data_IF_946507980376
#
_entry.id   IF_946507980376
#
_cell.length_a   1.000
_cell.length_b   1.000
_cell.length_c   1.000
_cell.angle_alpha   90.00
_cell.angle_beta   90.00
_cell.angle_gamma   90.00
#
_symmetry.space_group_name_H-M   'P 1'
#
loop_
_entity.id
_entity.type
_entity.pdbx_description
1 polymer ?
#
# COMPACT_ATOMS: atom_id res chain seq x y z
N UNK A 1 17.14 -8.74 -20.89
CA UNK A 1 15.57 -9.22 -20.78
C UNK A 1 14.39 -8.38 -21.08
N UNK A 2 13.51 -8.61 -22.01
CA UNK A 2 12.27 -7.72 -22.46
C UNK A 2 11.40 -7.57 -20.67
N UNK A 3 11.81 -6.04 -20.91
CA UNK A 3 11.25 -5.31 -19.37
C UNK A 3 9.86 -5.66 -19.17
N UNK A 4 9.15 -6.26 -18.18
CA UNK A 4 7.64 -6.17 -18.20
C UNK A 4 6.74 -4.98 -17.89
N UNK A 5 5.80 -4.93 -19.24
CA UNK A 5 5.31 -3.39 -18.82
C UNK A 5 5.25 -2.48 -17.69
N UNK A 6 5.69 -1.80 -17.19
CA UNK A 6 5.12 -0.54 -16.37
C UNK A 6 3.93 -0.37 -16.11
N UNK A 7 3.50 -0.87 -14.42
CA UNK A 7 2.20 -0.35 -14.13
C UNK A 7 1.51 -2.28 -14.49
N UNK A 8 2.19 -3.33 -14.68
CA UNK A 8 1.70 -4.74 -15.28
C UNK A 8 0.72 -5.23 -13.58
N UNK A 9 1.55 -4.97 -12.58
CA UNK A 9 0.78 -5.30 -11.23
C UNK A 9 -0.48 -4.71 -11.04
N UNK A 10 -0.41 -3.29 -11.61
CA UNK A 10 -1.60 -2.61 -10.67
C UNK A 10 -2.80 -2.83 -11.96
N UNK A 11 -2.64 -2.62 -13.22
CA UNK A 11 -3.60 -2.96 -14.29
C UNK A 11 -4.10 -4.72 -13.71
N UNK A 12 -3.36 -5.35 -13.55
CA UNK A 12 -3.56 -7.13 -13.34
C UNK A 12 -4.74 -7.38 -12.37
N UNK A 13 -4.32 -6.38 -10.97
CA UNK A 13 -5.70 -6.30 -9.91
C UNK A 13 -7.00 -5.07 -10.31
N UNK A 14 -6.65 -4.31 -11.34
CA UNK A 14 -7.75 -3.60 -11.99
C UNK A 14 -9.06 -4.69 -12.53
N UNK A 15 -8.06 -5.59 -13.57
CA UNK A 15 -8.61 -6.50 -14.90
C UNK A 15 -9.05 -7.60 -13.62
N UNK A 16 -8.58 -8.24 -12.84
CA UNK A 16 -8.75 -8.89 -12.08
C UNK A 16 -10.20 -8.66 -11.10
N UNK A 17 -10.43 -7.25 -10.32
CA UNK A 17 -11.52 -6.70 -10.02
C UNK A 17 -12.82 -7.53 -10.55
N UNK A 18 -12.57 -6.09 -11.72
CA UNK A 18 -13.22 -6.03 -12.93
C UNK A 18 -14.35 -7.52 -13.14
N UNK A 19 -13.38 -8.77 -13.51
CA UNK A 19 -13.84 -10.07 -13.85
C UNK A 19 -15.22 -11.00 -13.05
N UNK A 20 -14.07 -10.30 -11.22
CA UNK A 20 -14.62 -11.05 -10.43
C UNK A 20 -16.02 -10.04 -10.16
N UNK A 21 -16.18 -8.94 -10.13
CA UNK A 21 -17.71 -8.38 -9.71
C UNK A 21 -18.19 -8.41 -10.83
N UNK A 22 -17.94 -8.51 -11.85
CA UNK A 22 -18.69 -8.69 -13.18
C UNK A 22 -19.55 -10.29 -12.74
N UNK A 23 -18.91 -11.19 -12.24
CA UNK A 23 -18.80 -12.82 -12.02
C UNK A 23 -20.23 -12.86 -11.13
N UNK A 24 -19.77 -12.28 -10.17
CA UNK A 24 -20.67 -11.71 -9.08
C UNK A 24 -22.42 -11.06 -9.24
N UNK A 25 -22.10 -10.21 -10.47
CA UNK A 25 -23.11 -9.25 -10.36
C UNK A 25 -23.27 -8.16 -9.90
N UNK A 26 -22.03 -7.77 -9.42
CA UNK A 26 -21.86 -6.47 -8.48
C UNK A 26 -21.64 -4.88 -9.42
N UNK A 27 -21.20 -5.54 -10.77
CA UNK A 27 -21.34 -4.41 -11.42
C UNK A 27 -21.62 -5.51 -13.00
N UNK A 28 -22.25 -4.22 -13.45
CA UNK A 28 -23.00 -4.60 -14.87
C UNK A 28 -21.64 -4.89 -16.19
N UNK A 29 -21.24 -5.75 -17.11
CA UNK A 29 -20.35 -6.02 -17.97
C UNK A 29 -20.42 -4.36 -19.24
N UNK A 30 -19.18 -4.16 -18.53
CA UNK A 30 -19.20 -3.05 -20.01
C UNK A 30 -18.69 -3.41 -21.24
N UNK A 31 -19.17 -3.34 -22.28
CA UNK A 31 -19.68 -3.37 -23.65
C UNK A 31 -18.61 -2.88 -24.83
N UNK A 32 -18.22 -1.86 -24.12
CA UNK A 32 -17.33 -0.53 -24.84
C UNK A 32 -16.21 -1.01 -24.56
N UNK A 33 -15.02 -1.47 -25.37
CA UNK A 33 -13.74 -1.27 -25.13
C UNK A 33 -12.59 -0.29 -25.02
N UNK A 34 -13.38 0.76 -25.29
CA UNK A 34 -12.42 1.74 -25.25
C UNK A 34 -12.96 2.37 -23.60
N UNK A 35 -13.91 2.16 -23.18
CA UNK A 35 -13.97 2.92 -22.12
C UNK A 35 -13.37 1.49 -21.03
N UNK A 36 -13.47 0.69 -21.17
CA UNK A 36 -12.40 -0.60 -20.43
C UNK A 36 -11.35 -0.73 -20.40
N UNK A 37 -10.44 0.12 -21.70
CA UNK A 37 -9.38 0.01 -22.01
C UNK A 37 -8.85 1.48 -20.85
N UNK A 38 -9.89 2.57 -21.28
CA UNK A 38 -9.53 3.76 -20.20
C UNK A 38 -9.64 3.69 -19.28
N UNK A 39 -10.72 2.95 -18.36
CA UNK A 39 -10.67 2.26 -16.96
C UNK A 39 -9.15 1.68 -16.97
N UNK A 40 -8.72 0.60 -17.50
CA UNK A 40 -7.31 0.04 -16.95
C UNK A 40 -5.93 0.69 -17.37
N UNK A 41 -6.23 1.49 -18.21
CA UNK A 41 -4.52 2.54 -18.92
C UNK A 41 -5.02 4.00 -18.40
N UNK A 42 -5.49 4.36 -17.36
CA UNK A 42 -5.74 5.57 -16.81
C UNK A 42 -4.78 6.16 -16.23
N UNK A 43 -4.28 6.99 -17.40
CA UNK A 43 -2.29 7.25 -16.54
C UNK A 43 -2.28 8.31 -15.35
N UNK A 44 -3.05 8.86 -14.43
CA UNK A 44 -3.65 9.32 -13.51
C UNK A 44 -2.91 8.11 -12.40
N UNK A 45 -3.45 7.04 -12.43
CA UNK A 45 -3.42 5.74 -11.84
C UNK A 45 -2.25 4.23 -12.21
N UNK A 46 -1.99 4.72 -13.55
CA UNK A 46 -1.60 3.36 -14.34
C UNK A 46 -0.09 2.56 -13.36
N UNK A 47 0.71 3.85 -12.93
CA UNK A 47 1.84 3.25 -12.61
C UNK A 47 1.99 2.63 -11.25
N UNK A 48 1.84 3.84 -10.18
CA UNK A 48 1.25 3.63 -8.89
C UNK A 48 0.22 4.10 -8.29
N UNK A 49 -0.94 4.39 -8.82
CA UNK A 49 -1.54 5.06 -8.27
C UNK A 49 -2.42 3.96 -7.41
N UNK A 50 -3.54 4.84 -6.86
CA UNK A 50 -4.56 3.75 -5.98
C UNK A 50 -4.94 2.66 -6.78
N UNK A 51 -5.30 1.93 -6.38
CA UNK A 51 -6.15 0.30 -7.26
C UNK A 51 -7.92 0.71 -6.84
N UNK A 52 -8.60 1.12 -7.74
CA UNK A 52 -9.52 1.10 -8.22
C UNK A 52 -10.71 0.01 -8.52
N UNK A 53 -12.06 0.12 -8.42
CA UNK A 53 -13.07 -0.78 -9.19
C UNK A 53 -13.54 0.04 -10.27
N UNK A 54 -13.83 -1.07 -10.85
CA UNK A 54 -14.24 -0.81 -12.02
C UNK A 54 -15.98 0.23 -11.88
N UNK A 55 -16.63 -0.25 -10.87
CA UNK A 55 -17.92 0.36 -10.69
C UNK A 55 -17.79 1.84 -9.84
N UNK A 56 -16.64 1.67 -8.98
CA UNK A 56 -15.90 3.57 -8.53
C UNK A 56 -16.53 4.29 -9.04
N UNK A 57 -15.40 4.15 -10.64
CA UNK A 57 -15.33 4.88 -11.56
C UNK A 57 -15.86 5.15 -12.82
N UNK A 58 -16.91 3.80 -12.92
CA UNK A 58 -17.98 3.62 -14.74
C UNK A 58 -18.34 5.09 -14.75
N UNK A 59 -18.71 5.48 -13.99
CA UNK A 59 -19.83 6.48 -14.44
C UNK A 59 -19.22 8.10 -14.67
N UNK A 60 -17.84 8.25 -13.78
CA UNK A 60 -17.15 9.01 -13.99
C UNK A 60 -16.64 9.31 -15.47
N UNK A 61 -16.42 7.80 -16.46
CA UNK A 61 -16.16 7.47 -17.22
C UNK A 61 -16.70 8.17 -18.56
N UNK A 62 -18.28 8.13 -18.02
CA UNK A 62 -19.16 8.32 -19.29
C UNK A 62 -19.74 9.85 -19.24
N UNK A 63 -20.14 10.38 -17.52
CA UNK A 63 -20.58 11.60 -17.24
C UNK A 63 -19.78 12.13 -16.63
N UNK A 64 -18.70 13.02 -16.88
CA UNK A 64 -18.09 14.24 -15.25
C UNK A 64 -18.48 15.27 -15.63
N UNK A 65 -18.13 15.94 -14.26
CA UNK A 65 -18.46 17.61 -14.07
C UNK A 65 -16.87 18.02 -14.53
N UNK A 66 -16.52 18.81 -15.12
CA UNK A 66 -15.30 19.56 -15.43
C UNK A 66 -15.49 21.05 -14.09
N UNK A 67 -15.26 20.87 -13.10
CA UNK A 67 -15.22 22.51 -11.96
C UNK A 67 -13.94 23.13 -11.69
N UNK A 68 -14.24 24.71 -12.17
CA UNK A 68 -12.84 25.85 -11.50
C UNK A 68 -12.55 24.74 -10.26
N UNK A 69 -13.10 24.75 -9.44
CA UNK A 69 -12.99 24.61 -7.75
C UNK A 69 -12.12 22.95 -8.08
N UNK A 70 -12.77 22.01 -8.77
CA UNK A 70 -12.09 20.23 -8.81
C UNK A 70 -10.97 20.71 -9.65
N UNK A 71 -10.67 21.87 -10.38
CA UNK A 71 -9.06 22.34 -10.93
C UNK A 71 -8.40 22.87 -9.92
N UNK A 72 -8.44 23.82 -8.96
CA UNK A 72 -8.28 24.16 -7.82
C UNK A 72 -7.53 23.12 -6.71
N UNK A 73 -8.90 22.55 -6.29
CA UNK A 73 -8.14 21.24 -5.22
C UNK A 73 -7.25 20.12 -5.73
N UNK A 74 -7.31 20.23 -7.05
CA UNK A 74 -6.67 19.16 -7.53
C UNK A 74 -5.15 19.80 -7.85
N UNK A 75 -4.98 21.03 -8.32
CA UNK A 75 -3.63 21.57 -8.11
C UNK A 75 -2.93 21.73 -7.15
N UNK A 76 -4.20 21.82 -6.01
CA UNK A 76 -3.36 21.76 -4.36
C UNK A 76 -3.25 20.52 -4.08
N UNK A 77 -3.60 19.25 -4.18
CA UNK A 77 -2.97 18.03 -3.90
C UNK A 77 -2.11 17.69 -4.78
N UNK A 78 -1.72 17.71 -6.19
CA UNK A 78 -0.44 17.47 -7.01
C UNK A 78 0.71 18.42 -6.44
N UNK A 79 0.32 19.52 -5.87
CA UNK A 79 1.76 20.39 -5.46
C UNK A 79 2.26 19.77 -4.14
N UNK A 80 1.07 19.26 -3.19
CA UNK A 80 1.45 19.06 -1.89
C UNK A 80 1.98 17.47 -2.17
N UNK A 81 1.42 16.24 -3.51
CA UNK A 81 2.12 15.39 -3.43
C UNK A 81 3.79 15.46 -4.30
N UNK A 82 3.79 16.08 -5.10
CA UNK A 82 5.17 16.55 -6.01
C UNK A 82 6.46 17.53 -4.67
N UNK A 83 5.66 17.85 -3.73
CA UNK A 83 6.49 18.38 -2.53
C UNK A 83 6.80 17.45 -1.84
N UNK A 84 6.39 16.25 -1.34
CA UNK A 84 6.41 15.37 -0.85
C UNK A 84 7.45 14.08 -1.24
N UNK A 85 7.26 14.15 -2.58
CA UNK A 85 7.81 13.32 -3.07
C UNK A 85 9.51 14.16 -3.27
N UNK A 86 10.21 15.34 -3.45
CA UNK A 86 11.11 15.71 -4.14
C UNK A 86 11.67 16.61 -2.86
N UNK A 87 11.07 17.38 -1.69
CA UNK A 87 11.77 18.00 -0.46
C UNK A 87 11.23 17.18 0.55
N UNK A 88 10.89 16.10 0.54
CA UNK A 88 10.91 14.98 1.80
C UNK A 88 11.50 13.55 1.44
N UNK A 89 11.12 12.79 0.47
CA UNK A 89 11.30 11.67 0.08
C UNK A 89 12.65 11.51 -0.49
N UNK A 90 13.20 12.21 -1.60
CA UNK A 90 14.60 12.48 -2.28
C UNK A 90 15.49 12.60 -1.32
N UNK A 91 15.09 13.47 -0.29
CA UNK A 91 16.30 14.44 0.66
C UNK A 91 16.29 13.11 1.56
N UNK A 92 15.64 12.60 2.44
CA UNK A 92 15.88 11.64 3.38
C UNK A 92 16.54 10.45 2.42
N UNK A 93 16.09 10.22 1.22
CA UNK A 93 16.83 8.72 0.38
C UNK A 93 17.96 8.77 0.71
N UNK A 94 18.21 9.97 0.56
CA UNK A 94 20.26 10.34 0.70
C UNK A 94 20.88 9.44 1.13
N UNK A 95 20.52 9.49 2.71
CA UNK A 95 21.30 8.94 3.71
C UNK A 95 21.09 7.02 3.41
N UNK A 96 19.96 6.75 3.25
CA UNK A 96 19.60 5.64 2.82
C UNK A 96 20.79 4.81 1.93
N UNK A 97 20.69 5.65 0.57
CA UNK A 97 21.59 4.99 -0.50
C UNK A 97 22.99 5.40 -0.02
N UNK A 98 23.15 5.90 0.57
CA UNK A 98 24.65 6.53 1.35
C UNK A 98 25.29 5.37 2.02
N UNK A 99 24.21 4.45 2.90
CA UNK A 99 24.29 3.72 3.80
C UNK A 99 24.55 2.06 2.71
N UNK A 100 23.46 2.43 1.72
CA UNK A 100 23.40 1.29 0.65
C UNK A 100 24.93 0.86 0.45
N UNK A 101 25.45 1.82 -0.19
CA UNK A 101 26.62 2.05 -1.40
C UNK A 101 28.16 1.66 0.02
N UNK A 102 27.84 2.17 1.09
CA UNK A 102 28.89 1.81 2.38
C UNK A 102 29.15 0.17 3.04
N UNK A 103 28.10 -0.53 2.43
CA UNK A 103 28.11 -1.68 3.14
C UNK A 103 27.48 -2.00 4.27
N UNK A 104 26.55 -2.70 4.80
CA UNK A 104 25.95 -2.91 5.96
C UNK A 104 26.78 -3.92 6.69
N UNK A 105 28.34 -3.72 6.76
CA UNK A 105 29.09 -4.39 7.59
C UNK A 105 29.74 -3.37 8.28
N UNK A 106 29.83 -2.37 7.29
CA UNK A 106 31.23 -1.32 7.98
C UNK A 106 30.23 0.14 8.51
N UNK A 107 28.87 -0.10 9.03
CA UNK A 107 28.25 0.68 9.67
C UNK A 107 28.14 0.14 11.17
N UNK A 108 28.09 1.28 11.94
CA UNK A 108 27.37 1.55 13.22
C UNK A 108 26.35 1.29 13.81
N UNK A 109 25.58 0.13 14.84
CA UNK A 109 24.48 0.04 15.13
C UNK A 109 23.18 1.53 15.23
N UNK A 110 23.84 2.45 15.74
CA UNK A 110 22.96 3.87 15.71
C UNK A 110 23.10 4.55 14.06
N UNK A 111 24.08 3.97 13.33
CA UNK A 111 23.96 4.49 11.86
C UNK A 111 23.10 3.55 11.02
N UNK A 112 22.72 2.35 11.54
CA UNK A 112 21.73 1.35 10.63
C UNK A 112 19.96 1.68 11.37
N UNK A 113 20.28 2.18 12.76
CA UNK A 113 18.90 2.54 12.93
C UNK A 113 18.42 3.62 12.35
N UNK A 114 18.78 4.95 12.03
CA UNK A 114 19.05 5.78 11.46
C UNK A 114 18.62 5.74 10.12
N UNK A 115 19.45 5.14 9.26
CA UNK A 115 19.24 4.45 8.26
C UNK A 115 17.65 3.29 7.50
N UNK A 116 17.76 2.90 8.47
CA UNK A 116 16.31 2.00 8.69
C UNK A 116 15.02 2.98 9.01
N UNK A 117 14.93 4.29 9.57
CA UNK A 117 13.97 5.20 10.07
C UNK A 117 14.32 6.44 8.77
N UNK A 118 15.10 6.74 8.11
CA UNK A 118 15.49 6.87 6.88
C UNK A 118 14.70 6.44 5.67
N UNK A 119 14.96 5.24 5.36
CA UNK A 119 14.30 4.36 4.25
C UNK A 119 12.66 4.44 4.53
N UNK A 120 12.31 4.25 5.69
CA UNK A 120 10.60 4.11 6.09
C UNK A 120 10.56 5.09 6.23
N UNK A 121 10.92 6.49 6.22
CA UNK A 121 10.38 7.99 5.75
C UNK A 121 9.81 8.34 4.07
N UNK A 122 11.26 7.85 3.59
CA UNK A 122 11.76 7.83 2.33
C UNK A 122 10.27 7.18 1.40
N UNK A 123 10.37 5.47 1.49
CA UNK A 123 9.33 4.84 0.90
C UNK A 123 7.73 5.39 1.74
N UNK A 124 7.34 6.61 2.19
CA UNK A 124 6.63 7.02 2.84
C UNK A 124 5.92 8.19 1.66
N UNK A 125 6.78 8.58 2.17
CA UNK A 125 6.47 10.40 1.30
C UNK A 125 6.31 9.85 0.14
N UNK A 126 7.62 9.13 -0.59
CA UNK A 126 7.76 8.53 -2.21
C UNK A 126 6.28 8.27 -2.34
N UNK A 127 5.70 7.02 -2.01
CA UNK A 127 4.51 6.42 -2.33
C UNK A 127 3.36 7.56 -2.03
N UNK A 128 2.90 8.09 -0.73
CA UNK A 128 2.42 8.95 -0.82
C UNK A 128 1.71 10.12 -1.36
N UNK A 129 3.31 10.19 -1.84
CA UNK A 129 3.91 12.21 -2.98
C UNK A 129 3.13 11.53 -4.33
N UNK A 130 3.07 10.40 -4.70
CA UNK A 130 2.68 9.58 -6.00
C UNK A 130 1.09 9.56 -5.79
N UNK A 131 0.50 9.18 -4.44
CA UNK A 131 -0.46 8.45 -4.43
C UNK A 131 -1.27 9.85 -4.39
N UNK A 132 -0.88 10.85 -3.62
CA UNK A 132 -1.66 12.40 -3.86
C UNK A 132 -1.71 13.55 -5.28
N UNK A 133 -0.69 13.05 -6.26
CA UNK A 133 -0.10 13.69 -7.36
C UNK A 133 -1.67 12.83 -8.78
N UNK A 134 -1.37 11.26 -8.65
CA UNK A 134 -2.37 10.70 -9.05
C UNK A 134 -3.73 11.30 -8.51
N UNK A 135 -4.22 11.29 -7.38
CA UNK A 135 -5.35 11.76 -6.89
C UNK A 135 -5.74 13.42 -7.79
N UNK A 136 -4.53 14.24 -7.12
CA UNK A 136 -4.90 15.61 -8.12
C UNK A 136 -5.15 15.63 -9.16
N UNK A 137 -4.22 14.81 -9.94
CA UNK A 137 -4.90 14.42 -11.53
C UNK A 137 -6.34 14.35 -11.67
N UNK A 138 -6.51 12.92 -11.06
CA UNK A 138 -8.09 12.53 -10.82
C UNK A 138 -9.15 13.69 -10.80
N UNK A 139 -8.88 14.35 -9.81
CA UNK A 139 -9.72 16.05 -9.56
C UNK A 139 -9.61 16.45 -10.39
N UNK A 140 -8.86 16.84 -11.20
CA UNK A 140 -8.60 17.77 -12.26
C UNK A 140 -9.25 17.50 -13.39
N UNK A 141 -8.89 16.36 -13.83
CA UNK A 141 -10.25 15.45 -14.68
C UNK A 141 -11.56 15.16 -14.06
N UNK A 142 -11.77 15.38 -13.02
CA UNK A 142 -13.56 14.85 -12.90
C UNK A 142 -13.76 13.61 -12.55
N UNK A 143 -12.22 12.95 -12.16
CA UNK A 143 -12.47 11.98 -11.38
C UNK A 143 -11.86 11.40 -9.99
N UNK A 144 -13.01 11.01 -9.00
CA UNK A 144 -12.55 10.78 -8.09
C UNK A 144 -11.94 9.77 -7.57
N UNK A 145 -10.33 9.82 -7.12
CA UNK A 145 -9.50 8.59 -6.63
C UNK A 145 -9.58 8.07 -5.40
N UNK A 146 -9.39 7.24 -4.64
CA UNK A 146 -9.47 6.81 -3.44
C UNK A 146 -8.23 7.41 -2.55
N UNK A 147 -7.91 7.68 -1.86
CA UNK A 147 -7.09 7.83 -0.48
C UNK A 147 -6.47 6.62 -0.57
N UNK A 148 -5.14 6.54 -0.54
CA UNK A 148 -4.07 5.47 -0.51
C UNK A 148 -3.68 5.55 0.92
N UNK A 149 -3.20 6.52 1.59
CA UNK A 149 -2.88 6.63 2.76
C UNK A 149 -3.70 7.64 3.96
N UNK A 150 -3.88 7.27 4.92
CA UNK A 150 -4.11 7.82 6.13
C UNK A 150 -3.18 7.55 7.47
N UNK A 151 -2.58 8.81 7.67
CA UNK A 151 -1.15 8.66 8.40
C UNK A 151 -1.01 7.65 9.56
N UNK A 152 -0.30 6.84 8.47
CA UNK A 152 0.25 5.05 8.87
C UNK A 152 0.92 5.49 10.28
N UNK A 153 1.96 6.16 10.24
CA UNK A 153 3.13 6.32 11.04
C UNK A 153 2.14 7.09 12.39
N UNK A 154 0.63 7.49 12.71
CA UNK A 154 0.26 7.33 13.82
C UNK A 154 -0.96 6.22 14.24
N UNK A 155 -0.58 5.07 13.71
CA UNK A 155 -0.95 3.89 14.23
C UNK A 155 -0.49 3.27 15.73
N UNK A 156 -1.43 2.67 16.27
CA UNK A 156 -1.23 2.00 17.10
C UNK A 156 -0.79 0.55 17.46
N UNK A 157 -0.88 -0.37 16.47
CA UNK A 157 -0.89 -1.81 16.06
C UNK A 157 -0.52 -1.92 14.73
N UNK A 158 0.13 -2.86 14.08
CA UNK A 158 0.86 -2.95 12.69
C UNK A 158 -0.59 -3.41 11.98
N UNK A 159 -1.77 -3.91 12.24
CA UNK A 159 -2.65 -3.99 11.96
C UNK A 159 -3.48 -2.47 11.60
N UNK A 160 -3.15 -1.99 12.59
CA UNK A 160 -3.85 -0.40 12.12
C UNK A 160 -3.29 0.55 11.22
N UNK A 161 -1.75 0.08 11.38
CA UNK A 161 -0.65 0.54 10.38
C UNK A 161 -0.92 0.47 8.67
N UNK A 162 -1.37 -1.09 8.50
CA UNK A 162 -2.22 -1.68 7.60
C UNK A 162 -3.16 -1.46 6.99
N UNK A 163 -3.73 -1.03 7.52
CA UNK A 163 -5.16 -0.52 7.08
C UNK A 163 -4.90 1.70 6.89
N UNK A 164 -4.15 1.45 7.17
CA UNK A 164 -3.42 3.27 7.25
C UNK A 164 -2.49 3.33 5.81
N UNK A 165 -2.12 2.06 5.42
CA UNK A 165 -0.83 2.30 4.66
C UNK A 165 -1.29 1.73 3.29
N UNK A 166 -1.25 1.77 1.89
CA UNK A 166 -1.50 1.45 1.05
C UNK A 166 -3.04 0.37 0.74
N UNK A 167 -3.74 1.22 1.36
CA UNK A 167 -5.38 1.12 1.62
C UNK A 167 -5.76 0.45 0.66
N UNK A 168 -5.58 1.12 -0.75
CA UNK A 168 -6.43 0.53 -1.68
C UNK A 168 -5.81 -1.12 -2.15
N UNK A 169 -5.31 -1.43 -2.07
CA UNK A 169 -4.10 -2.43 -1.77
C UNK A 169 -5.01 -3.65 -0.81
N UNK A 170 -5.20 -3.04 0.49
CA UNK A 170 -5.29 -4.08 1.68
C UNK A 170 -6.79 -4.15 1.68
N UNK A 171 -7.58 -3.35 0.66
CA UNK A 171 -8.97 -3.38 0.57
C UNK A 171 -9.31 -4.60 -0.67
N UNK A 172 -8.46 -4.66 -1.94
CA UNK A 172 -8.22 -5.30 -2.67
C UNK A 172 -8.15 -6.93 -1.85
N UNK A 173 -6.87 -7.03 -1.34
CA UNK A 173 -6.79 -8.68 -0.93
C UNK A 173 -8.12 -8.79 -0.01
N UNK A 174 -8.75 -7.58 0.95
CA UNK A 174 -9.74 -8.00 1.69
C UNK A 174 -11.12 -8.81 1.06
N UNK A 175 -11.29 -7.95 0.17
CA UNK A 175 -12.80 -8.09 -0.93
C UNK A 175 -12.67 -9.29 -1.55
N UNK A 176 -11.23 -9.72 -2.54
CA UNK A 176 -10.82 -11.06 -3.01
C UNK A 176 -10.67 -12.17 -2.76
N UNK A 177 -9.75 -11.96 -1.50
CA UNK A 177 -9.22 -13.01 -0.78
C UNK A 177 -9.64 -13.55 0.32
N UNK A 178 -9.71 -12.61 1.46
CA UNK A 178 -9.84 -12.54 2.77
C UNK A 178 -11.51 -13.00 2.89
N UNK A 179 -12.35 -12.06 2.51
CA UNK A 179 -13.40 -12.36 2.57
C UNK A 179 -14.27 -13.55 1.68
N UNK A 180 -13.57 -14.05 0.38
CA UNK A 180 -14.05 -15.09 0.05
C UNK A 180 -13.81 -16.46 0.66
N UNK A 181 -12.65 -16.40 1.38
CA UNK A 181 -11.91 -17.53 2.22
C UNK A 181 -12.62 -17.83 3.57
N UNK A 182 -13.68 -16.72 4.13
CA UNK A 182 -14.53 -17.14 4.95
C UNK A 182 -14.83 -16.10 5.91
N UNK A 183 -13.51 -15.13 5.96
CA UNK A 183 -12.89 -13.63 6.49
C UNK A 183 -12.26 -14.34 8.24
N UNK A 184 -13.43 -13.67 8.92
CA UNK A 184 -13.34 -14.10 10.03
C UNK A 184 -14.82 -14.08 11.19
N UNK A 185 -15.28 -15.34 10.01
CA UNK A 185 -16.66 -15.91 10.31
C UNK A 185 -16.90 -17.37 10.60
N UNK A 186 -15.22 -18.16 10.14
CA UNK A 186 -15.05 -19.69 10.43
C UNK A 186 -14.21 -20.37 11.67
N UNK A 187 -13.94 -19.33 12.45
CA UNK A 187 -13.22 -19.87 13.92
C UNK A 187 -11.93 -18.61 13.85
N UNK A 188 -11.30 -18.85 14.68
CA UNK A 188 -9.95 -18.37 15.17
C UNK A 188 -9.04 -18.83 14.01
N UNK A 189 -8.76 -20.12 14.24
CA UNK A 189 -7.91 -20.87 13.25
C UNK A 189 -8.19 -20.81 12.06
N UNK A 190 -8.54 -20.56 11.49
CA UNK A 190 -9.20 -20.17 10.14
C UNK A 190 -9.14 -19.23 9.61
N UNK A 191 -9.25 -18.04 10.78
CA UNK A 191 -8.77 -16.35 10.22
C UNK A 191 -7.33 -16.58 10.39
N UNK A 192 -6.58 -17.28 11.54
CA UNK A 192 -5.10 -16.91 11.47
C UNK A 192 -4.46 -17.73 9.86
N UNK A 193 -5.40 -18.58 9.96
CA UNK A 193 -5.02 -19.38 8.15
C UNK A 193 -5.59 -18.13 7.13
N UNK A 194 -6.36 -17.70 7.17
CA UNK A 194 -6.62 -16.67 6.04
C UNK A 194 -6.15 -15.54 6.11
N UNK A 195 -5.30 -14.69 7.29
CA UNK A 195 -4.72 -13.97 7.28
C UNK A 195 -3.11 -14.24 6.56
N UNK A 196 -2.76 -15.55 7.16
CA UNK A 196 -1.30 -15.76 6.40
C UNK A 196 -1.52 -16.10 4.95
N UNK A 197 -2.96 -16.15 4.27
CA UNK A 197 -2.60 -16.56 3.05
C UNK A 197 -2.78 -14.68 2.02
N UNK A 198 -3.21 -13.88 3.25
CA UNK A 198 -2.96 -12.62 2.47
C UNK A 198 -1.96 -12.30 2.18
N UNK A 199 -0.94 -12.63 3.95
CA UNK A 199 0.26 -12.00 3.59
C UNK A 199 1.19 -12.13 2.94
N UNK A 200 1.04 -14.09 2.30
CA UNK A 200 2.24 -14.44 1.98
C UNK A 200 1.52 -13.73 0.01
N UNK A 201 0.25 -13.90 -0.27
CA UNK A 201 0.16 -13.32 -1.81
C UNK A 201 0.66 -12.20 -1.93
N UNK A 202 0.41 -11.25 -1.21
CA UNK A 202 0.81 -9.75 -0.63
C UNK A 202 2.99 -9.53 -0.81
N UNK A 203 3.22 -10.95 0.18
CA UNK A 203 4.64 -10.82 0.34
C UNK A 203 5.13 -11.10 -1.69
N UNK A 204 4.07 -12.34 -1.92
CA UNK A 204 4.49 -13.00 -3.56
C UNK A 204 4.22 -11.98 -4.12
N UNK A 205 3.47 -10.92 -4.22
CA UNK A 205 2.78 -9.73 -5.19
C UNK A 205 4.03 -8.83 -5.34
N UNK A 206 4.75 -8.44 -4.24
CA UNK A 206 6.25 -7.74 -4.05
C UNK A 206 7.12 -8.64 -5.04
N UNK A 207 7.43 -9.72 -4.94
CA UNK A 207 8.49 -10.46 -5.97
C UNK A 207 8.56 -11.91 -4.85
N UNK A 208 9.51 -12.47 -5.84
CA UNK A 208 10.01 -13.70 -5.38
C UNK A 208 10.87 -14.14 -4.71
N UNK A 209 11.70 -13.25 -4.20
CA UNK A 209 12.67 -13.00 -3.46
C UNK A 209 12.88 -13.00 -1.96
N UNK A 210 13.32 -14.26 -0.97
CA UNK A 210 13.40 -14.53 0.21
C UNK A 210 13.11 -12.91 1.23
N UNK A 211 13.65 -12.07 1.09
CA UNK A 211 13.17 -10.85 1.55
C UNK A 211 11.58 -10.98 1.79
N UNK A 212 10.97 -10.61 0.88
CA UNK A 212 9.24 -10.38 0.91
C UNK A 212 8.86 -11.77 1.53
N UNK A 213 9.18 -12.59 1.92
CA UNK A 213 8.64 -13.97 2.62
C UNK A 213 9.08 -13.79 4.30
N UNK A 214 10.01 -13.20 4.25
CA UNK A 214 10.73 -12.70 4.98
C UNK A 214 9.55 -11.57 5.75
N UNK A 215 9.69 -10.71 5.46
CA UNK A 215 9.11 -9.06 5.68
C UNK A 215 6.91 -9.57 5.66
N UNK A 216 6.60 -10.48 4.53
CA UNK A 216 5.16 -10.70 5.11
C UNK A 216 5.20 -11.65 6.18
N UNK A 217 5.61 -12.91 6.37
CA UNK A 217 5.91 -13.26 7.37
C UNK A 217 5.88 -12.86 8.93
N UNK A 218 6.90 -11.59 9.02
CA UNK A 218 7.09 -11.36 9.96
C UNK A 218 5.81 -10.37 10.69
N UNK A 219 5.56 -9.50 9.55
CA UNK A 219 3.49 -8.90 9.80
C UNK A 219 2.47 -10.11 10.00
N UNK A 220 2.42 -11.09 9.55
CA UNK A 220 1.58 -11.83 9.85
C UNK A 220 1.84 -12.46 11.42
N UNK A 221 3.27 -12.68 11.41
CA UNK A 221 3.92 -12.94 12.83
C UNK A 221 3.20 -11.73 14.11
N UNK A 222 3.12 -10.95 13.90
CA UNK A 222 2.64 -9.57 14.60
C UNK A 222 1.96 -9.50 14.71
N UNK A 223 0.56 -9.27 13.39
CA UNK A 223 -0.69 -9.25 13.66
C UNK A 223 -1.27 -10.24 14.49
N UNK A 224 -1.10 -11.72 13.76
CA UNK A 224 -1.58 -12.95 14.65
C UNK A 224 -1.19 -12.70 16.58
N UNK A 225 -0.43 -12.16 16.76
CA UNK A 225 0.19 -11.91 18.12
C UNK A 225 -0.62 -10.99 18.81
N UNK A 226 -0.83 -9.36 18.01
CA UNK A 226 -1.20 -8.95 18.31
C UNK A 226 -3.20 -8.78 18.50
N UNK A 227 -3.72 -9.46 17.67
CA UNK A 227 -5.13 -10.09 17.93
C UNK A 227 -5.19 -10.90 19.20
N UNK A 228 -4.38 -11.74 18.46
CA UNK A 228 -4.22 -12.67 20.24
C UNK A 228 -3.95 -12.21 21.60
N UNK A 229 -3.43 -11.06 21.78
CA UNK A 229 -3.41 -10.00 22.51
C UNK A 229 -4.16 -9.67 22.97
N UNK A 230 -4.95 -8.50 21.93
CA UNK A 230 -5.95 -7.86 22.36
C UNK A 230 -7.21 -8.76 22.90
N UNK A 231 -7.74 -10.10 23.04
CA UNK A 231 -8.14 -10.92 23.55
C UNK A 231 -8.12 -10.83 25.16
N UNK A 232 -6.35 -10.34 25.38
CA UNK A 232 -6.27 -9.71 27.04
C UNK A 232 -6.45 -8.69 27.17
N UNK A 233 -7.34 -8.24 27.97
CA UNK A 233 -8.05 -6.73 28.37
C UNK A 233 -6.90 -5.70 28.39
N UNK A 234 -5.56 -6.12 28.92
CA UNK A 234 -4.73 -5.30 30.08
C UNK A 234 -4.23 -4.47 28.83
N UNK A 235 -3.51 -4.91 27.71
CA UNK A 235 -3.12 -4.09 26.66
C UNK A 235 -3.79 -3.01 26.24
N UNK A 236 -4.84 -3.46 26.27
CA UNK A 236 -5.16 -1.47 25.23
C UNK A 236 -5.81 -0.27 26.33
N UNK A 237 -5.08 -0.36 27.62
CA UNK A 237 -4.23 0.93 28.72
C UNK A 237 -3.52 1.45 28.65
N UNK A 238 -2.64 1.32 27.60
CA UNK A 238 -1.57 1.98 27.87
C UNK A 238 -1.56 3.10 26.43
N UNK A 239 -1.40 4.07 26.46
CA UNK A 239 -1.22 5.50 25.55
C UNK A 239 -0.57 5.34 24.69
N UNK A 240 0.99 5.28 25.19
CA UNK A 240 2.29 5.56 24.46
C UNK A 240 3.22 4.17 24.33
N UNK A 241 2.93 3.32 24.56
CA UNK A 241 3.34 1.94 24.54
C UNK A 241 3.57 1.65 23.32
N UNK A 242 2.29 1.58 22.64
CA UNK A 242 1.89 0.61 21.45
C UNK A 242 2.44 1.96 20.22
N UNK A 243 2.83 3.06 20.06
CA UNK A 243 3.26 3.90 19.59
C UNK A 243 4.73 3.33 19.63
N UNK A 244 5.99 3.23 20.47
CA UNK A 244 6.87 2.92 20.67
C UNK A 244 7.38 1.33 20.10
N UNK A 245 6.03 0.72 20.26
CA UNK A 245 6.29 -0.84 19.46
C UNK A 245 6.69 -0.89 17.80
N UNK A 246 5.72 0.11 17.79
CA UNK A 246 5.03 0.55 15.96
C UNK A 246 6.31 1.06 15.68
N UNK A 247 7.10 2.05 16.20
CA UNK A 247 8.61 3.08 15.75
C UNK A 247 9.72 1.94 15.39
N UNK A 248 9.75 0.60 16.32
CA UNK A 248 10.78 -0.49 16.15
C UNK A 248 10.37 -1.28 15.16
N UNK A 249 9.16 -2.09 15.26
CA UNK A 249 8.86 -2.90 13.95
C UNK A 249 8.49 -2.89 12.92
N UNK A 250 8.16 -1.44 12.46
CA UNK A 250 7.88 -0.82 11.10
C UNK A 250 9.43 -0.57 10.53
N UNK A 251 10.16 0.16 10.66
CA UNK A 251 11.46 0.61 10.35
C UNK A 251 12.09 -1.30 9.85
N UNK A 252 11.91 -1.96 11.26
CA UNK A 252 12.76 -3.66 10.90
C UNK A 252 12.00 -3.70 10.15
N UNK A 253 10.58 -3.70 9.81
CA UNK A 253 10.33 -4.68 8.67
C UNK A 253 10.42 -4.18 7.57
N UNK A 254 10.36 -2.96 7.07
CA UNK A 254 11.12 -2.26 6.04
C UNK A 254 12.70 -2.82 5.64
N UNK A 255 13.17 -2.86 6.40
CA UNK A 255 15.16 -3.42 6.41
C UNK A 255 14.64 -4.81 5.89
N UNK A 256 14.14 -5.80 6.57
CA UNK A 256 13.49 -6.94 5.83
C UNK A 256 12.88 -7.11 4.21
N UNK A 257 12.58 -5.70 3.81
CA UNK A 257 11.59 -5.23 2.62
C UNK A 257 12.56 -5.10 1.69
N UNK A 258 13.64 -4.29 1.96
CA UNK A 258 14.74 -3.75 1.49
C UNK A 258 16.12 -3.97 1.24
N UNK A 259 16.18 -5.20 2.10
CA UNK A 259 17.61 -6.06 2.11
C UNK A 259 17.38 -7.35 1.57
N UNK A 260 18.06 -7.92 0.04
CA UNK A 260 17.58 -8.91 -0.07
C UNK A 260 18.64 -10.33 -0.06
N UNK A 261 19.75 -9.83 0.90
CA UNK A 261 20.68 -10.66 1.07
C UNK A 261 20.64 -10.70 3.36
N UNK A 262 20.42 -12.07 3.05
CA UNK A 262 20.07 -12.89 4.02
C UNK A 262 20.69 -12.52 5.17
N UNK A 263 22.39 -12.50 4.57
CA UNK A 263 23.82 -12.34 5.77
C UNK A 263 23.76 -11.14 5.85
N UNK A 264 23.07 -10.00 5.33
CA UNK A 264 23.00 -8.84 5.99
C UNK A 264 22.11 -8.18 6.59
#
# INVERSE_FOLDING_TARGET
SAGLPLGISFYTFQILSYQIDVYRGEVSREYSFLKFATYVIMFPKLISGPITRYGDISDSLTERTFTVRGLEDGMKLFILGLAAKVLLADRVGILWHEVQVTGFESISTPLAWLAAIAYSMEIYFDFWGYSLMAMGLGRMMGIELPANFRRPYMARSVRDFYRRWHMTLGQWFCRYVYIPLGGSRQGELRTIFNLLVVWMLTAFWHGAGWNFFCWGGLLWICIVLERQLGRLKFVHKMKVLPHIYLWLVIPMSWMCFAITDLSQ
#
